data_IF_093084123967
#
_entry.id   IF_093084123967
#
_cell.length_a   1.000
_cell.length_b   1.000
_cell.length_c   1.000
_cell.angle_alpha   90.00
_cell.angle_beta   90.00
_cell.angle_gamma   90.00
#
_symmetry.space_group_name_H-M   'P 1'
#
loop_
_entity.id
_entity.type
_entity.pdbx_description
1 polymer ?
#
# COMPACT_ATOMS: atom_id res chain seq x y z
N UNK A 1 27.29 -21.88 -3.60
CA UNK A 1 26.67 -20.58 -3.50
C UNK A 1 26.06 -20.38 -4.78
N UNK A 2 26.66 -20.43 -5.89
CA UNK A 2 25.86 -19.98 -6.87
C UNK A 2 24.34 -19.82 -7.45
N UNK A 3 23.92 -21.65 -7.30
CA UNK A 3 23.07 -21.55 -7.98
C UNK A 3 21.52 -21.25 -6.58
N UNK A 4 21.96 -20.77 -5.49
CA UNK A 4 21.10 -19.86 -4.55
C UNK A 4 20.98 -18.26 -4.84
N UNK A 5 22.05 -17.83 -5.03
CA UNK A 5 21.69 -16.49 -5.48
C UNK A 5 20.94 -16.54 -7.09
N UNK A 6 21.62 -17.21 -8.19
CA UNK A 6 20.63 -17.66 -8.93
C UNK A 6 19.15 -17.44 -8.45
N UNK A 7 18.50 -18.33 -7.88
CA UNK A 7 17.51 -18.09 -7.37
C UNK A 7 16.49 -17.29 -7.02
N UNK A 8 17.66 -16.59 -5.66
CA UNK A 8 16.72 -15.06 -5.51
C UNK A 8 16.96 -13.69 -6.63
N UNK A 9 17.72 -13.95 -7.39
CA UNK A 9 17.48 -13.27 -8.50
C UNK A 9 16.58 -13.22 -9.53
N UNK A 10 16.02 -14.38 -9.71
CA UNK A 10 14.68 -14.80 -10.55
C UNK A 10 13.90 -14.19 -9.84
N UNK A 11 13.75 -14.98 -8.55
CA UNK A 11 12.27 -14.38 -7.48
C UNK A 11 12.23 -13.11 -7.44
N UNK A 12 13.54 -11.77 -7.26
CA UNK A 12 13.46 -10.35 -7.63
C UNK A 12 12.65 -10.09 -8.94
N UNK A 13 13.07 -10.43 -9.80
CA UNK A 13 13.15 -9.99 -11.44
C UNK A 13 11.43 -9.74 -11.46
N UNK A 14 10.46 -9.88 -10.84
CA UNK A 14 9.39 -9.93 -10.82
C UNK A 14 8.55 -9.14 -10.21
N UNK A 15 9.27 -8.11 -9.72
CA UNK A 15 8.91 -6.69 -8.35
C UNK A 15 8.52 -5.75 -9.27
N UNK A 16 8.02 -6.03 -10.63
CA UNK A 16 7.20 -4.84 -11.11
C UNK A 16 5.81 -5.27 -11.43
N UNK A 17 5.47 -6.27 -11.01
CA UNK A 17 4.42 -6.81 -10.68
C UNK A 17 3.57 -6.39 -9.72
N UNK A 18 4.29 -5.94 -8.66
CA UNK A 18 3.25 -5.66 -7.17
C UNK A 18 3.37 -4.06 -7.14
N UNK A 19 1.96 -3.74 -6.54
CA UNK A 19 1.77 -2.09 -6.07
C UNK A 19 2.36 -1.46 -5.72
N UNK A 20 3.43 -1.88 -4.68
CA UNK A 20 4.51 -1.30 -3.93
C UNK A 20 5.57 -2.36 -3.61
N UNK A 21 7.02 -1.68 -3.77
CA UNK A 21 8.20 -1.93 -3.49
C UNK A 21 9.00 -1.70 -2.33
N UNK A 22 8.98 -2.43 -1.11
CA UNK A 22 10.52 -1.10 -0.19
C UNK A 22 11.88 -1.78 -0.10
N UNK A 23 12.54 -1.10 -0.32
CA UNK A 23 13.66 -1.69 -0.13
C UNK A 23 14.30 -1.71 1.46
N UNK A 24 14.49 -3.33 1.98
CA UNK A 24 14.77 -3.31 3.48
C UNK A 24 16.35 -2.83 3.71
N UNK A 25 16.89 -1.67 3.52
CA UNK A 25 18.38 -1.39 4.48
C UNK A 25 18.16 -1.06 5.47
N UNK A 26 17.02 -1.09 6.41
CA UNK A 26 16.90 -0.80 7.82
C UNK A 26 15.47 -1.55 8.25
N UNK A 27 15.79 -2.47 9.18
CA UNK A 27 14.13 -3.13 9.17
C UNK A 27 13.25 -2.37 10.46
N UNK A 28 13.85 -1.24 11.28
CA UNK A 28 12.79 -0.15 11.50
C UNK A 28 11.88 0.52 10.82
N UNK A 29 12.64 1.05 9.66
CA UNK A 29 12.48 1.87 8.90
C UNK A 29 11.68 1.59 7.56
N UNK A 30 12.22 0.07 7.40
CA UNK A 30 11.68 -0.41 6.54
C UNK A 30 9.94 -0.80 6.78
N UNK A 31 9.42 -1.83 8.62
CA UNK A 31 9.08 -1.74 9.08
C UNK A 31 7.31 -0.13 8.82
N UNK A 32 8.45 0.76 9.19
CA UNK A 32 7.26 2.30 9.40
C UNK A 32 6.81 2.45 8.06
N UNK A 33 7.90 2.31 7.12
CA UNK A 33 7.23 1.67 5.20
C UNK A 33 5.63 1.49 4.84
N UNK A 34 6.49 0.16 5.43
CA UNK A 34 4.94 -0.89 5.26
C UNK A 34 3.64 -0.25 6.10
N UNK A 35 3.51 0.51 7.10
CA UNK A 35 2.97 0.73 8.10
C UNK A 35 2.08 1.74 7.85
N UNK A 36 2.83 2.75 6.59
CA UNK A 36 2.08 3.75 6.69
C UNK A 36 1.83 3.64 4.81
N UNK A 37 1.93 2.40 4.15
CA UNK A 37 1.31 2.06 3.10
C UNK A 37 0.15 1.49 3.33
N UNK A 38 0.05 0.84 4.35
CA UNK A 38 -1.40 -0.16 5.00
C UNK A 38 -2.78 0.94 5.40
N UNK A 39 -2.03 2.25 5.79
CA UNK A 39 -2.40 3.33 6.95
C UNK A 39 -3.04 4.23 5.57
N UNK A 40 -2.67 4.45 4.63
CA UNK A 40 -2.98 4.96 3.45
C UNK A 40 -3.70 4.57 2.63
N UNK A 41 -3.98 3.52 2.37
CA UNK A 41 -4.51 1.99 1.63
C UNK A 41 -5.96 2.22 2.25
N UNK A 42 -6.03 1.99 3.76
CA UNK A 42 -7.08 2.20 4.52
C UNK A 42 -7.63 3.59 4.39
N UNK A 43 -6.92 4.54 3.89
CA UNK A 43 -7.89 5.65 3.78
C UNK A 43 -8.26 6.04 2.35
N UNK A 44 -7.93 4.97 1.41
CA UNK A 44 -8.85 5.05 0.26
C UNK A 44 -9.93 5.14 0.14
N UNK A 45 -10.65 6.06 -0.56
CA UNK A 45 -11.74 6.37 -0.73
C UNK A 45 -13.39 4.90 -0.53
N UNK A 46 -12.50 3.87 -1.41
CA UNK A 46 -12.91 2.64 -2.10
C UNK A 46 -13.03 1.78 -0.80
N UNK A 47 -12.48 2.14 0.57
CA UNK A 47 -12.37 1.67 1.84
C UNK A 47 -13.20 2.08 2.84
N UNK A 48 -13.12 3.48 2.84
CA UNK A 48 -14.46 4.58 3.45
C UNK A 48 -15.48 4.23 3.05
N UNK A 49 -16.14 3.19 3.75
CA UNK A 49 -17.59 2.81 4.43
C UNK A 49 -18.47 4.42 4.74
N UNK A 50 -19.31 4.42 4.25
CA UNK A 50 -20.18 5.79 4.39
C UNK A 50 -19.90 7.02 4.12
N UNK A 51 -18.94 7.49 3.65
CA UNK A 51 -18.46 8.45 2.79
C UNK A 51 -19.24 9.00 1.76
N UNK A 52 -19.52 8.07 0.63
CA UNK A 52 -20.67 8.91 -0.25
C UNK A 52 -22.03 8.94 0.39
N UNK A 53 -22.16 8.81 1.36
CA UNK A 53 -23.39 9.13 2.22
C UNK A 53 -23.24 10.37 3.22
N UNK A 54 -22.35 10.11 3.78
CA UNK A 54 -21.92 11.57 4.18
C UNK A 54 -21.86 13.14 3.39
N UNK A 55 -20.83 12.95 2.58
CA UNK A 55 -21.00 14.08 1.55
C UNK A 55 -22.03 14.30 0.73
N UNK A 56 -23.00 13.91 0.41
CA UNK A 56 -24.26 13.64 -0.15
C UNK A 56 -25.08 14.58 0.94
N UNK A 57 -24.99 14.07 2.27
CA UNK A 57 -25.85 14.96 3.16
C UNK A 57 -25.26 16.37 3.35
N UNK A 58 -23.88 16.70 3.39
CA UNK A 58 -23.07 17.95 3.35
C UNK A 58 -23.67 18.97 2.25
N UNK A 59 -23.94 18.38 0.88
CA UNK A 59 -23.96 19.03 -0.46
C UNK A 59 -25.42 18.78 -0.26
N UNK A 60 -26.38 18.83 0.42
CA UNK A 60 -28.28 19.01 0.65
C UNK A 60 -28.66 20.56 0.60
N UNK A 61 -28.94 20.99 -0.14
CA UNK A 61 -28.91 22.62 0.32
C UNK A 61 -30.32 22.82 1.12
N UNK A 62 -29.77 23.65 1.81
CA UNK A 62 -31.07 23.89 2.92
C UNK A 62 -32.31 24.38 2.34
N UNK A 63 -33.34 23.94 3.24
CA UNK A 63 -34.57 24.47 2.50
C UNK A 63 -35.10 25.33 3.36
#
# INVERSE_FOLDING_TARGET
IAGRMARAQAEISHWDGYDYVVVNDDIDTCFDKVVQILAAERLSRARQTGLIGFVRELMRPEA
#
